data_IF_926407076647
#
_entry.id   IF_926407076647
#
_cell.length_a   1.000
_cell.length_b   1.000
_cell.length_c   1.000
_cell.angle_alpha   90.00
_cell.angle_beta   90.00
_cell.angle_gamma   90.00
#
_symmetry.space_group_name_H-M   'P 1'
#
loop_
_entity.id
_entity.type
_entity.pdbx_description
1 polymer ?
#
# COMPACT_ATOMS: atom_id res chain seq x y z
N UNK A 1 -14.42 7.75 6.44
CA UNK A 1 -13.12 8.38 6.95
C UNK A 1 -12.60 7.11 7.82
N UNK A 2 -11.32 6.27 7.94
CA UNK A 2 -10.95 5.74 9.20
C UNK A 2 -9.74 6.55 9.82
N UNK A 3 -9.56 6.92 11.15
CA UNK A 3 -8.89 7.25 11.37
C UNK A 3 -8.20 6.41 12.83
N UNK A 4 -6.70 6.32 12.58
CA UNK A 4 -5.77 5.48 12.86
C UNK A 4 -5.18 6.33 13.98
N UNK A 5 -5.32 5.91 15.17
CA UNK A 5 -4.15 6.51 15.93
C UNK A 5 -3.28 5.84 16.56
N UNK A 6 -1.56 6.16 16.61
CA UNK A 6 -0.74 5.55 17.19
C UNK A 6 0.11 6.33 17.67
N UNK A 7 0.81 5.09 18.88
CA UNK A 7 1.38 6.07 20.21
C UNK A 7 2.99 6.44 19.52
N UNK A 8 3.11 7.65 20.12
CA UNK A 8 4.13 8.13 19.43
C UNK A 8 6.00 8.12 20.50
N UNK A 9 6.59 7.10 20.37
CA UNK A 9 7.61 6.33 20.98
C UNK A 9 8.39 7.58 21.81
N UNK A 10 8.36 8.27 22.68
CA UNK A 10 8.73 9.35 22.82
C UNK A 10 8.85 9.03 24.64
N UNK A 11 10.54 9.80 25.25
CA UNK A 11 10.66 9.41 26.76
C UNK A 11 10.12 10.23 27.75
N UNK A 12 8.86 10.66 27.71
CA UNK A 12 8.07 11.32 28.55
C UNK A 12 6.97 10.90 28.60
N UNK A 13 6.32 10.97 29.79
CA UNK A 13 5.07 10.65 30.65
C UNK A 13 3.71 11.16 29.98
N UNK A 14 3.53 11.73 28.79
CA UNK A 14 2.55 12.00 28.14
C UNK A 14 2.27 10.98 26.81
N UNK A 15 1.40 9.81 26.91
CA UNK A 15 1.26 9.33 25.31
C UNK A 15 0.91 10.12 24.38
N UNK A 16 1.65 10.79 23.97
CA UNK A 16 1.53 11.51 22.26
C UNK A 16 0.70 10.68 21.54
N UNK A 17 -0.22 10.54 21.15
CA UNK A 17 -0.90 9.51 19.56
C UNK A 17 -0.86 10.87 18.73
N UNK A 18 -0.04 10.37 17.54
CA UNK A 18 -0.23 10.66 16.33
C UNK A 18 -1.74 10.13 15.77
N UNK A 19 -2.88 11.02 15.42
CA UNK A 19 -3.59 10.43 14.66
C UNK A 19 -4.10 11.00 13.37
N UNK A 20 -3.95 9.93 12.29
CA UNK A 20 -4.52 10.60 11.25
C UNK A 20 -5.31 9.39 10.55
N UNK A 21 -6.27 10.48 9.50
CA UNK A 21 -7.47 10.30 9.20
C UNK A 21 -7.27 9.61 7.31
N UNK A 22 -7.71 8.21 6.98
CA UNK A 22 -7.78 7.40 6.14
C UNK A 22 -9.12 7.81 5.08
N UNK A 23 -9.45 8.70 4.38
CA UNK A 23 -10.71 8.22 3.59
C UNK A 23 -11.17 6.69 3.31
N UNK A 24 -12.48 6.66 3.24
CA UNK A 24 -13.42 5.54 3.10
C UNK A 24 -12.81 5.26 1.73
N UNK A 25 -11.82 4.48 1.24
CA UNK A 25 -11.31 4.60 -0.30
C UNK A 25 -10.65 3.31 -0.79
N UNK A 26 -9.35 3.66 -1.17
CA UNK A 26 -9.19 1.72 -2.04
C UNK A 26 -7.93 1.89 -0.92
N UNK A 27 -7.72 0.90 -0.85
CA UNK A 27 -5.90 0.27 -0.27
C UNK A 27 -5.12 -0.46 -1.40
N UNK A 28 -3.61 -0.05 -1.43
CA UNK A 28 -3.06 -0.94 -2.29
C UNK A 28 -2.36 -1.67 -1.84
N UNK A 29 -2.30 -3.32 -2.21
CA UNK A 29 -1.57 -3.75 -1.85
C UNK A 29 -0.07 -3.97 -2.86
N UNK A 30 0.68 -3.87 -2.13
CA UNK A 30 2.09 -4.10 -3.23
C UNK A 30 3.40 -4.07 -2.23
N UNK A 31 4.47 -5.43 -3.06
CA UNK A 31 5.38 -5.98 -2.40
C UNK A 31 6.04 -6.59 -3.55
N UNK A 32 6.53 -7.02 -2.77
CA UNK A 32 7.97 -8.44 -3.47
C UNK A 32 7.34 -9.25 -4.50
N UNK A 33 7.65 -9.61 -5.83
CA UNK A 33 7.44 -10.35 -6.70
C UNK A 33 8.03 -12.01 -5.68
N UNK A 34 8.65 -12.03 -4.88
CA UNK A 34 9.63 -13.27 -4.02
C UNK A 34 8.55 -13.31 -3.31
N UNK A 35 8.22 -12.04 -1.80
CA UNK A 35 7.93 -12.47 -1.32
C UNK A 35 6.71 -13.10 -0.94
N UNK A 36 6.66 -13.45 0.28
CA UNK A 36 5.75 -14.73 0.61
C UNK A 36 4.64 -14.01 1.96
N UNK A 37 3.46 -14.08 1.45
CA UNK A 37 2.15 -13.53 2.74
C UNK A 37 1.22 -14.65 2.90
N UNK A 38 1.91 -15.06 4.67
CA UNK A 38 0.94 -16.26 4.90
C UNK A 38 -0.23 -16.31 4.52
N UNK A 39 -1.56 -17.27 4.46
CA UNK A 39 -2.88 -17.16 3.81
C UNK A 39 -3.23 -16.73 5.10
N UNK A 40 -3.16 -17.15 5.80
CA UNK A 40 -4.16 -17.22 7.01
C UNK A 40 -4.01 -15.12 7.35
N UNK A 41 -3.11 -14.61 7.13
CA UNK A 41 -2.49 -13.13 7.29
C UNK A 41 -3.02 -12.34 5.94
N UNK A 42 -3.15 -12.97 5.30
CA UNK A 42 -3.25 -12.23 4.40
C UNK A 42 -5.09 -12.29 4.58
N UNK A 43 -5.51 -13.49 4.72
CA UNK A 43 -7.57 -13.36 5.09
C UNK A 43 -7.73 -12.71 6.00
N UNK A 44 -6.94 -12.74 7.19
CA UNK A 44 -7.28 -11.77 8.58
C UNK A 44 -7.37 -10.20 8.39
N UNK A 45 -6.33 -9.71 7.35
CA UNK A 45 -6.05 -8.41 6.86
C UNK A 45 -7.04 -7.87 5.75
N UNK A 46 -7.55 -8.62 4.99
CA UNK A 46 -8.69 -8.45 3.94
C UNK A 46 -10.11 -8.48 4.45
N UNK A 47 -10.32 -8.66 5.74
CA UNK A 47 -11.42 -9.23 6.09
C UNK A 47 -11.43 -8.07 7.12
N UNK A 48 -10.22 -7.54 8.06
CA UNK A 48 -10.06 -6.46 8.43
C UNK A 48 -10.45 -4.99 7.94
N UNK A 49 -10.06 -4.78 6.55
CA UNK A 49 -10.16 -3.52 6.48
C UNK A 49 -11.36 -3.63 4.89
N UNK A 50 -12.02 -4.49 5.16
CA UNK A 50 -13.33 -4.68 3.86
C UNK A 50 -14.43 -4.57 4.89
N UNK A 51 -14.21 -4.55 6.53
CA UNK A 51 -15.04 -4.66 7.53
C UNK A 51 -14.75 -2.70 7.72
N UNK A 52 -14.01 -2.17 7.64
CA UNK A 52 -13.94 -0.92 7.54
C UNK A 52 -14.09 -0.22 6.19
N UNK A 53 -14.54 -0.72 5.21
CA UNK A 53 -15.19 -0.01 3.83
C UNK A 53 -14.42 0.15 2.88
N UNK A 54 -12.75 -0.21 3.19
CA UNK A 54 -12.23 -0.24 1.73
C UNK A 54 -12.62 -0.84 0.56
N UNK A 55 -11.93 -0.88 -0.04
CA UNK A 55 -11.65 -1.37 -1.48
C UNK A 55 -10.50 -1.62 -1.65
N UNK A 56 -10.18 -2.66 -3.03
CA UNK A 56 -8.92 -3.22 -3.05
C UNK A 56 -8.28 -2.83 -4.26
N UNK A 57 -6.83 -2.38 -4.16
CA UNK A 57 -6.56 -2.15 -5.57
C UNK A 57 -5.24 -3.19 -5.64
N UNK A 58 -4.68 -4.08 -6.83
CA UNK A 58 -3.71 -5.10 -6.33
C UNK A 58 -3.31 -4.85 -7.86
N UNK A 59 -1.76 -5.55 -8.21
CA UNK A 59 -1.45 -5.65 -9.21
C UNK A 59 -1.71 -7.12 -9.99
N UNK A 60 -0.88 -6.89 -10.87
CA UNK A 60 -0.74 -8.75 -12.02
C UNK A 60 0.39 -9.27 -11.66
N UNK A 61 1.35 -8.80 -10.67
CA UNK A 61 3.04 -9.06 -10.52
C UNK A 61 2.57 -11.06 -10.20
N UNK A 62 4.16 -11.67 -9.82
CA UNK A 62 3.63 -12.79 -8.86
C UNK A 62 3.97 -12.20 -7.20
N UNK A 63 4.04 -13.54 -6.51
CA UNK A 63 4.67 -12.77 -5.50
C UNK A 63 3.29 -12.33 -4.52
N UNK A 64 3.37 -11.21 -3.74
CA UNK A 64 2.90 -10.44 -3.21
C UNK A 64 0.99 -9.99 -3.70
N UNK A 65 1.58 -9.80 -4.97
CA UNK A 65 0.14 -8.84 -5.69
C UNK A 65 -0.78 -10.64 -6.03
N UNK A 66 -0.10 -11.56 -6.14
CA UNK A 66 -0.62 -13.24 -6.46
C UNK A 66 -1.33 -13.28 -5.09
N UNK A 67 -1.09 -13.32 -3.95
CA UNK A 67 -1.46 -13.71 -2.73
C UNK A 67 -2.81 -12.99 -2.60
N UNK A 68 -2.39 -11.53 -2.41
CA UNK A 68 -3.66 -11.03 -2.21
C UNK A 68 -4.74 -10.92 -3.00
N UNK A 69 -4.21 -11.46 -4.79
CA UNK A 69 -5.54 -11.86 -6.00
C UNK A 69 -6.58 -12.86 -5.56
N UNK A 70 -5.46 -14.11 -5.13
CA UNK A 70 -5.78 -15.05 -4.97
C UNK A 70 -7.13 -15.15 -3.38
N UNK A 71 -6.35 -14.09 -2.26
CA UNK A 71 -7.25 -14.22 -1.23
C UNK A 71 -8.42 -13.07 -1.01
N UNK A 72 -8.86 -12.29 -2.54
CA UNK A 72 -9.78 -11.44 -2.49
C UNK A 72 -10.66 -11.97 -3.51
N UNK A 73 -10.37 -13.20 -3.96
CA UNK A 73 -10.98 -13.72 -4.63
C UNK A 73 -11.93 -15.34 -4.21
N UNK A 74 -11.87 -15.41 -2.93
CA UNK A 74 -12.17 -16.16 -2.11
C UNK A 74 -13.73 -16.09 -1.86
N UNK A 75 -13.97 -14.75 -1.52
CA UNK A 75 -15.34 -13.95 -1.02
C UNK A 75 -16.01 -12.98 -2.48
N UNK A 76 -17.44 -13.42 -2.60
CA UNK A 76 -18.24 -12.64 -3.75
C UNK A 76 -18.13 -10.78 -2.98
N UNK A 77 -17.87 -10.55 -2.23
CA UNK A 77 -17.73 -9.57 -1.59
C UNK A 77 -16.58 -8.79 -1.82
N UNK A 78 -15.34 -9.38 -0.98
CA UNK A 78 -14.28 -9.07 -1.46
C UNK A 78 -13.87 -8.92 -3.25
N UNK A 79 -14.52 -9.49 -3.98
CA UNK A 79 -14.38 -9.53 -5.80
C UNK A 79 -15.22 -8.56 -6.01
N UNK A 80 -16.09 -7.89 -5.60
CA UNK A 80 -16.39 -7.05 -5.89
C UNK A 80 -16.22 -5.72 -5.32
N UNK A 81 -15.30 -5.33 -4.80
CA UNK A 81 -14.83 -4.14 -4.19
C UNK A 81 -13.04 -4.23 -4.45
N UNK A 82 -12.38 -5.36 -5.61
CA UNK A 82 -11.20 -5.74 -6.16
C UNK A 82 -11.09 -4.96 -7.27
N UNK A 83 -10.36 -4.14 -7.79
CA UNK A 83 -9.79 -4.03 -8.99
C UNK A 83 -8.26 -4.17 -9.05
N UNK A 84 -7.86 -5.13 -10.45
CA UNK A 84 -6.66 -5.71 -10.63
C UNK A 84 -5.87 -4.55 -12.02
N UNK A 85 -4.81 -3.90 -11.43
CA UNK A 85 -4.25 -3.09 -12.58
C UNK A 85 -3.38 -3.79 -12.93
N UNK A 86 -3.61 -4.17 -14.50
CA UNK A 86 -2.35 -4.97 -15.27
C UNK A 86 -1.62 -4.14 -16.32
N UNK A 87 -0.01 -4.63 -16.67
CA UNK A 87 0.37 -3.13 -17.58
C UNK A 87 0.16 -4.41 -19.04
N UNK A 88 -0.01 -5.55 -19.28
CA UNK A 88 -0.51 -6.50 -20.40
C UNK A 88 -1.75 -6.76 -20.47
N UNK A 89 -2.19 -7.23 -21.53
CA UNK A 89 -3.48 -7.88 -21.67
C UNK A 89 -3.84 -9.11 -21.81
N UNK A 90 -3.08 -9.72 -21.87
CA UNK A 90 -2.79 -11.49 -21.61
C UNK A 90 -3.32 -11.90 -20.37
N UNK A 91 -2.68 -10.81 -18.78
CA UNK A 91 -2.24 -11.17 -17.97
C UNK A 91 -3.37 -10.46 -17.52
N UNK A 92 -4.47 -9.14 -18.17
CA UNK A 92 -5.88 -8.72 -17.37
C UNK A 92 -6.77 -9.95 -17.82
N UNK A 93 -6.97 -11.01 -19.00
CA UNK A 93 -7.47 -12.13 -19.57
C UNK A 93 -7.27 -13.52 -18.23
N UNK A 94 -6.17 -13.55 -17.70
CA UNK A 94 -6.07 -14.48 -16.92
C UNK A 94 -5.99 -14.62 -15.62
N UNK A 95 -5.96 -13.30 -15.09
CA UNK A 95 -6.52 -12.85 -14.24
C UNK A 95 -8.22 -12.98 -14.05
N UNK A 96 -8.71 -12.37 -15.08
CA UNK A 96 -10.30 -12.05 -15.08
C UNK A 96 -11.01 -13.43 -15.21
N UNK A 97 -10.51 -14.47 -15.82
CA UNK A 97 -11.07 -16.01 -15.21
C UNK A 97 -11.09 -16.31 -13.78
N UNK A 98 -10.40 -15.72 -13.09
CA UNK A 98 -10.63 -16.13 -11.18
C UNK A 98 -12.03 -15.32 -10.95
N UNK A 99 -12.80 -14.78 -11.83
CA UNK A 99 -13.60 -13.90 -11.46
C UNK A 99 -13.44 -12.37 -11.27
N UNK A 100 -11.93 -12.16 -10.66
CA UNK A 100 -12.04 -10.55 -10.57
C UNK A 100 -12.10 -9.70 -11.79
N UNK A 101 -12.20 -8.31 -11.44
CA UNK A 101 -12.30 -7.29 -11.98
C UNK A 101 -10.80 -6.77 -12.69
N UNK A 102 -10.02 -7.06 -13.59
CA UNK A 102 -8.97 -6.65 -14.28
C UNK A 102 -9.12 -6.45 -15.49
N UNK A 103 -8.06 -5.15 -15.59
CA UNK A 103 -7.97 -4.20 -16.82
C UNK A 103 -6.53 -3.99 -17.17
N UNK A 104 -6.54 -3.48 -18.17
CA UNK A 104 -4.86 -3.20 -18.44
C UNK A 104 -5.07 -1.78 -18.30
N UNK A 105 -4.09 -1.20 -17.78
CA UNK A 105 -4.10 0.34 -17.40
C UNK A 105 -2.87 1.37 -17.96
N UNK A 106 -2.16 0.56 -19.19
CA UNK A 106 -1.41 1.34 -19.35
C UNK A 106 -1.18 1.34 -21.05
N UNK A 107 -1.33 2.06 -21.96
CA UNK A 107 -1.00 2.30 -23.06
C UNK A 107 -0.27 1.49 -23.67
N UNK A 108 -0.70 0.54 -25.10
CA UNK A 108 -0.21 -0.66 -25.73
C UNK A 108 1.48 -0.13 -25.77
N UNK A 109 1.31 0.86 -26.37
CA UNK A 109 2.78 1.41 -27.04
C UNK A 109 4.18 1.46 -26.15
N UNK A 110 4.23 1.22 -24.93
CA UNK A 110 5.34 1.43 -23.65
C UNK A 110 5.99 -0.12 -24.04
N UNK A 111 7.15 0.04 -23.65
CA UNK A 111 8.03 -0.73 -23.60
C UNK A 111 7.45 -1.41 -22.22
N UNK A 112 7.93 -2.85 -22.32
CA UNK A 112 7.35 -3.56 -20.94
C UNK A 112 8.19 -3.36 -19.57
N UNK A 113 8.96 -2.59 -19.39
CA UNK A 113 9.70 -2.59 -17.97
C UNK A 113 9.38 -0.87 -17.58
N UNK A 114 8.61 0.44 -19.18
CA UNK A 114 8.00 0.94 -18.72
C UNK A 114 6.57 1.23 -18.16
N UNK A 115 5.47 -0.15 -18.98
CA UNK A 115 4.55 -0.51 -18.48
C UNK A 115 4.30 -0.95 -17.17
N UNK A 116 5.25 -1.83 -16.86
CA UNK A 116 5.58 -1.95 -15.27
C UNK A 116 5.45 -1.09 -14.31
N UNK A 117 6.18 0.04 -14.45
CA UNK A 117 6.60 1.35 -13.29
C UNK A 117 5.19 1.90 -13.76
N UNK A 118 4.66 2.04 -14.98
CA UNK A 118 3.32 3.28 -15.60
C UNK A 118 2.03 2.89 -14.48
N UNK A 119 1.74 0.91 -14.90
CA UNK A 119 1.18 0.52 -13.63
C UNK A 119 1.33 0.74 -12.37
N UNK A 120 2.70 0.40 -11.70
CA UNK A 120 2.63 0.33 -10.41
C UNK A 120 2.37 2.44 -9.71
N UNK A 121 2.94 3.46 -10.78
CA UNK A 121 2.15 4.41 -10.63
C UNK A 121 0.88 4.97 -10.79
N UNK A 122 -0.09 4.22 -11.89
CA UNK A 122 -1.61 4.75 -11.48
C UNK A 122 -1.94 3.64 -10.50
N UNK A 123 -1.67 2.60 -10.07
CA UNK A 123 -2.11 2.03 -8.62
C UNK A 123 -2.42 2.73 -7.82
N UNK A 124 -0.89 3.59 -7.64
CA UNK A 124 -0.45 4.71 -6.69
C UNK A 124 -1.43 5.65 -5.95
N UNK A 125 -1.58 5.77 -7.64
CA UNK A 125 -2.06 7.43 -7.84
C UNK A 125 -3.83 7.32 -7.08
N UNK A 126 -4.24 5.55 -7.46
CA UNK A 126 -5.77 5.53 -6.63
C UNK A 126 -6.10 5.25 -5.19
N UNK A 127 -4.85 4.67 -4.64
CA UNK A 127 -5.25 4.14 -3.53
C UNK A 127 -4.90 5.33 -2.82
N UNK A 128 -5.67 5.56 -1.67
CA UNK A 128 -5.80 6.36 0.34
C UNK A 128 -4.88 5.85 0.75
N UNK A 129 -4.81 4.28 0.65
CA UNK A 129 -3.49 3.69 1.86
C UNK A 129 -2.83 2.97 1.22
N UNK A 130 -1.76 2.67 0.88
CA UNK A 130 -0.43 1.95 0.40
C UNK A 130 -0.34 0.42 1.93
N UNK A 131 -0.40 -0.68 1.59
CA UNK A 131 0.13 -1.07 2.34
C UNK A 131 1.17 -2.00 1.72
N UNK A 132 2.62 -2.23 1.86
CA UNK A 132 3.93 -2.61 1.76
C UNK A 132 4.30 -3.59 2.32
N UNK A 133 5.08 -4.69 1.38
CA UNK A 133 5.65 -5.84 2.09
C UNK A 133 6.86 -6.09 1.11
N UNK A 134 7.68 -5.82 2.29
CA UNK A 134 9.18 -5.73 1.62
C UNK A 134 9.83 -7.35 1.50
N UNK A 135 10.69 -7.84 0.36
CA UNK A 135 11.24 -9.02 -0.20
C UNK A 135 11.69 -9.71 1.24
N UNK A 136 12.17 -8.63 2.60
CA UNK A 136 12.18 -9.68 3.01
C UNK A 136 12.12 -8.59 4.69
N UNK A 137 11.07 -9.17 5.61
CA UNK A 137 10.47 -7.90 6.67
C UNK A 137 11.76 -8.07 7.66
N UNK A 138 12.61 -9.13 7.25
CA UNK A 138 13.52 -8.69 8.70
C UNK A 138 14.46 -7.70 8.65
N UNK A 139 15.35 -8.24 6.81
CA UNK A 139 16.18 -6.47 6.83
C UNK A 139 15.46 -5.58 6.52
N UNK A 140 14.01 -5.51 6.06
CA UNK A 140 13.59 -4.09 5.36
C UNK A 140 13.74 -4.17 3.85
N UNK A 141 14.39 -5.24 2.83
CA UNK A 141 14.61 -4.99 1.64
C UNK A 141 13.94 -5.04 0.81
N UNK A 142 13.68 -3.98 0.14
CA UNK A 142 12.68 -3.84 -1.02
C UNK A 142 13.18 -3.73 -2.83
N UNK A 143 12.56 -4.19 -3.08
CA UNK A 143 12.45 -4.40 -4.60
C UNK A 143 12.39 -2.99 -5.04
N UNK A 144 12.63 -3.02 -6.32
CA UNK A 144 12.89 -1.50 -7.64
C UNK A 144 11.41 -1.48 -7.53
N UNK A 145 10.37 -2.29 -7.82
CA UNK A 145 9.05 -1.95 -7.65
C UNK A 145 8.38 -1.68 -6.48
N UNK A 146 8.32 -2.07 -5.39
CA UNK A 146 8.06 -1.76 -4.37
C UNK A 146 8.56 -0.37 -3.83
N UNK A 147 10.24 0.11 -4.03
CA UNK A 147 10.79 1.57 -3.90
C UNK A 147 9.68 2.73 -4.48
N UNK A 148 9.63 1.91 -5.89
CA UNK A 148 9.08 3.32 -6.98
C UNK A 148 7.50 3.39 -6.24
N UNK A 149 6.57 2.46 -5.48
CA UNK A 149 5.41 2.18 -4.95
C UNK A 149 5.49 3.09 -3.94
N UNK A 150 6.49 3.17 -2.79
CA UNK A 150 6.77 3.73 -1.45
C UNK A 150 7.23 5.49 -1.97
N UNK A 151 7.70 5.99 -2.74
CA UNK A 151 8.48 6.79 -2.97
C UNK A 151 6.97 7.30 -3.86
N UNK A 152 6.06 7.12 -4.80
CA UNK A 152 5.40 7.59 -5.10
C UNK A 152 4.06 8.08 -4.11
N UNK A 153 3.73 7.30 -3.38
CA UNK A 153 2.91 7.04 -2.52
C UNK A 153 3.12 8.65 -1.53
N UNK A 154 4.16 8.72 -1.14
CA UNK A 154 4.68 9.55 0.05
C UNK A 154 4.89 11.09 -0.86
N UNK A 155 5.18 11.11 -2.01
CA UNK A 155 5.02 12.33 -2.76
C UNK A 155 3.31 12.63 -3.00
N UNK A 156 2.69 11.98 -2.81
CA UNK A 156 1.04 11.93 -3.17
C UNK A 156 0.99 12.19 -1.95
N UNK A 157 1.36 12.50 -0.77
CA UNK A 157 1.40 12.86 0.66
C UNK A 157 -0.07 11.55 1.04
N UNK A 158 0.38 10.24 0.81
CA UNK A 158 -0.50 9.13 0.92
C UNK A 158 0.38 8.15 2.13
N UNK A 159 -0.40 8.25 3.27
CA UNK A 159 -0.05 7.01 4.27
C UNK A 159 0.22 5.37 3.94
N UNK A 160 1.43 4.88 4.14
CA UNK A 160 1.98 3.99 4.07
C UNK A 160 2.13 2.97 5.24
N UNK A 161 1.72 2.06 5.13
CA UNK A 161 1.70 0.66 6.19
C UNK A 161 3.26 -0.05 5.55
N UNK A 162 4.07 -0.46 6.05
CA UNK A 162 5.20 -0.93 5.73
C UNK A 162 5.14 -2.62 6.87
N UNK A 163 5.33 -3.40 6.20
CA UNK A 163 5.09 -4.50 7.26
C UNK A 163 6.80 -5.04 7.37
N UNK A 164 7.52 -4.99 8.63
CA UNK A 164 8.89 -5.07 8.44
C UNK A 164 9.07 -5.56 10.26
N UNK A 165 9.46 -5.25 10.52
CA UNK A 165 10.72 -5.67 11.92
C UNK A 165 11.61 -4.35 12.16
N UNK A 166 12.19 -3.97 11.32
CA UNK A 166 13.06 -3.08 11.02
C UNK A 166 12.62 -1.85 10.28
N UNK A 167 12.65 -0.70 11.27
CA UNK A 167 12.32 1.04 10.87
C UNK A 167 12.64 1.09 9.25
N UNK A 168 12.24 2.18 8.32
CA UNK A 168 12.51 2.17 7.51
C UNK A 168 13.32 3.44 7.79
N UNK A 169 13.95 3.62 6.63
CA UNK A 169 15.27 4.80 7.01
C UNK A 169 14.03 6.29 7.73
N UNK A 170 14.76 7.30 8.05
CA UNK A 170 14.16 8.23 8.94
C UNK A 170 14.48 9.31 7.76
N UNK A 171 13.46 10.64 7.94
CA UNK A 171 13.18 11.10 6.76
C UNK A 171 12.15 12.76 7.45
N UNK A 172 13.09 13.78 7.24
CA UNK A 172 12.28 15.13 7.82
C UNK A 172 10.53 15.03 7.26
N UNK A 173 10.97 14.01 5.91
CA UNK A 173 9.36 14.28 4.95
C UNK A 173 8.42 13.58 5.84
N UNK A 174 8.14 13.05 6.98
CA UNK A 174 7.68 12.36 7.08
C UNK A 174 7.86 11.62 8.83
N UNK A 175 6.22 10.93 9.58
CA UNK A 175 6.58 10.64 10.70
C UNK A 175 6.49 8.79 10.34
N UNK A 176 7.49 8.60 11.46
CA UNK A 176 7.59 6.94 11.40
C UNK A 176 7.17 6.68 12.72
N UNK A 177 5.87 5.74 12.64
CA UNK A 177 5.25 5.20 13.98
C UNK A 177 5.39 3.54 14.13
N UNK A 178 5.59 2.77 14.84
CA UNK A 178 5.12 1.59 15.05
C UNK A 178 4.26 1.12 15.74
N UNK A 179 3.71 -0.33 14.76
CA UNK A 179 2.48 -0.08 15.22
C UNK A 179 2.14 -1.85 14.77
N UNK A 180 1.03 -2.58 15.58
CA UNK A 180 0.98 -3.73 15.56
C UNK A 180 -0.42 -3.54 14.75
N UNK A 181 -0.57 -3.69 13.52
CA UNK A 181 -1.56 -3.17 12.50
C UNK A 181 -3.32 -4.41 12.74
N UNK A 182 -4.47 -3.71 13.20
CA UNK A 182 -5.12 -5.35 13.53
C UNK A 182 -4.79 -5.97 15.14
N UNK A 183 -3.59 -5.77 15.64
CA UNK A 183 -2.91 -6.44 17.05
C UNK A 183 -2.37 -7.64 16.10
N UNK A 184 -1.73 -7.71 14.82
CA UNK A 184 -1.47 -9.34 14.19
C UNK A 184 -0.38 -8.81 13.19
N UNK A 185 -0.20 -7.81 12.55
CA UNK A 185 0.83 -7.44 11.83
C UNK A 185 1.32 -6.28 12.23
N UNK A 186 3.08 -6.72 12.63
CA UNK A 186 3.78 -5.61 12.80
C UNK A 186 4.20 -5.00 11.74
N UNK A 187 4.75 -3.95 12.03
CA UNK A 187 5.25 -2.84 11.09
C UNK A 187 5.31 -1.55 11.29
N UNK A 188 5.32 -0.59 10.89
CA UNK A 188 5.15 1.24 10.68
C UNK A 188 4.76 1.40 9.83
N UNK A 189 3.80 2.69 10.44
CA UNK A 189 3.27 3.75 9.64
C UNK A 189 3.95 4.70 9.08
N UNK A 190 3.92 5.10 7.46
CA UNK A 190 5.44 6.34 7.56
C UNK A 190 3.83 7.24 7.05
N UNK A 191 3.77 8.29 7.27
CA UNK A 191 2.90 9.21 7.26
C UNK A 191 3.53 10.56 7.21
N UNK A 192 2.77 10.78 5.74
CA UNK A 192 3.85 12.24 4.88
C UNK A 192 3.54 13.31 5.65
N UNK A 193 4.58 14.24 5.96
CA UNK A 193 4.29 15.58 6.66
C UNK A 193 3.21 16.52 5.38
N UNK A 194 2.35 17.06 5.85
CA UNK A 194 1.74 17.95 4.79
C UNK A 194 3.41 18.95 4.59
N UNK A 195 3.54 19.35 2.94
CA UNK A 195 4.57 20.24 2.92
C UNK A 195 4.44 21.39 3.70
N UNK A 196 4.54 22.38 4.60
CA UNK A 196 4.46 23.52 5.12
C UNK A 196 4.58 24.61 3.64
N UNK A 197 3.52 24.81 3.43
CA UNK A 197 3.30 25.88 1.85
C UNK A 197 4.05 27.16 2.93
N UNK A 198 5.20 27.34 1.76
CA UNK A 198 6.61 28.12 2.44
C UNK A 198 5.48 30.05 2.68
N UNK A 199 4.90 30.61 3.70
CA UNK A 199 4.99 31.57 3.59
C UNK A 199 5.73 32.75 3.22
N UNK A 200 5.77 33.07 1.63
CA UNK A 200 5.91 34.09 1.11
C UNK A 200 5.88 35.39 2.00
N UNK A 201 6.78 35.31 3.32
CA UNK A 201 7.26 36.60 3.61
C UNK A 201 7.28 37.26 2.58
N UNK A 202 6.26 38.10 1.94
CA UNK A 202 6.23 39.63 1.84
C UNK A 202 6.94 40.62 2.09
N UNK A 203 8.50 40.50 2.48
CA UNK A 203 8.95 42.02 3.00
C UNK A 203 8.87 42.95 1.35
N UNK A 204 7.80 44.26 2.00
CA UNK A 204 7.99 45.52 1.66
C UNK A 204 9.27 46.35 1.81
#
# INVERSE_FOLDING_TARGET
>A
MVTFSVPRSGTGCTEERVCFSVPDGAVLFAGSRHGVVPAPTASLLVAGLCRLGFSFLVGCAPGVDERFRYTLSLTAETEKHTFVGCAFEKRAVEIGRTGLFASVVVPAEVSPHAALRRRTLWLVKRADLLMLFPDDPETGRWGRGSALAFHAALDQLKPVFVVTSRPPAQSLSYHLLPDRFFGFLDGYWVVPHPVAEGTCDEEL
#
